data_IF_823407524119
#
_entry.id   IF_823407524119
#
_cell.length_a   1.000
_cell.length_b   1.000
_cell.length_c   1.000
_cell.angle_alpha   90.00
_cell.angle_beta   90.00
_cell.angle_gamma   90.00
#
_symmetry.space_group_name_H-M   'P 1'
#
loop_
_entity.id
_entity.type
_entity.pdbx_description
1 polymer ?
#
# COMPACT_ATOMS: atom_id res chain seq x y z
N UNK A 1 6.13 -10.98 -15.52
CA UNK A 1 6.94 -11.26 -14.47
C UNK A 1 7.19 -9.60 -14.23
N UNK A 2 7.52 -9.15 -12.94
CA UNK A 2 8.38 -8.16 -12.74
C UNK A 2 9.72 -7.70 -11.79
N UNK A 3 10.41 -7.64 -11.85
CA UNK A 3 11.72 -7.36 -11.05
C UNK A 3 11.53 -6.02 -9.89
N UNK A 4 12.02 -6.56 -8.91
CA UNK A 4 11.71 -5.65 -7.64
C UNK A 4 13.15 -4.19 -7.92
N UNK A 5 12.48 -3.33 -7.61
CA UNK A 5 13.65 -2.07 -7.95
C UNK A 5 14.84 -1.86 -6.75
N UNK A 6 13.94 -2.75 -5.74
CA UNK A 6 15.13 -2.39 -4.18
C UNK A 6 16.27 -3.47 -4.02
N UNK A 7 15.86 -4.55 -4.67
CA UNK A 7 16.76 -6.12 -4.58
C UNK A 7 16.68 -6.97 -5.87
N UNK A 8 16.29 -5.99 -7.02
CA UNK A 8 16.35 -7.01 -8.53
C UNK A 8 15.25 -8.54 -8.03
N UNK A 9 14.89 -8.64 -7.42
CA UNK A 9 13.92 -10.15 -7.23
C UNK A 9 12.99 -10.34 -8.54
N UNK A 10 12.74 -11.46 -8.92
CA UNK A 10 11.71 -11.36 -9.81
C UNK A 10 10.06 -12.10 -8.96
N UNK A 11 9.51 -11.42 -9.31
CA UNK A 11 8.15 -11.30 -8.61
C UNK A 11 7.01 -11.47 -9.80
N UNK A 12 5.72 -11.98 -9.34
CA UNK A 12 5.05 -11.97 -9.61
C UNK A 12 3.99 -10.88 -9.98
N UNK A 13 3.52 -10.49 -11.45
CA UNK A 13 2.50 -9.04 -11.65
C UNK A 13 1.98 -8.75 -10.71
N UNK A 14 0.80 -9.77 -9.98
CA UNK A 14 0.46 -9.40 -9.32
C UNK A 14 0.80 -8.64 -7.77
N UNK A 15 2.24 -9.31 -7.51
CA UNK A 15 2.96 -8.76 -6.27
C UNK A 15 2.86 -7.26 -5.60
N UNK A 16 2.18 -7.25 -4.95
CA UNK A 16 2.25 -5.97 -4.12
C UNK A 16 3.15 -5.57 -3.60
N UNK A 17 3.81 -6.75 -2.94
CA UNK A 17 5.14 -6.43 -2.43
C UNK A 17 6.31 -7.17 -2.78
N UNK A 18 7.47 -7.40 -2.33
CA UNK A 18 8.78 -8.04 -3.14
C UNK A 18 8.68 -9.34 -1.91
N UNK A 19 8.54 -10.52 -2.52
CA UNK A 19 8.67 -11.81 -1.83
C UNK A 19 9.88 -11.78 -0.91
N UNK A 20 11.09 -11.29 -1.20
CA UNK A 20 12.65 -11.40 -0.55
C UNK A 20 12.98 -10.11 0.24
N UNK A 21 12.30 -9.03 0.03
CA UNK A 21 12.89 -7.57 0.41
C UNK A 21 11.32 -7.04 1.30
N UNK A 22 10.35 -7.24 0.91
CA UNK A 22 8.71 -6.46 1.11
C UNK A 22 9.06 -5.65 0.75
N UNK A 23 9.87 -4.68 0.06
CA UNK A 23 9.53 -3.77 -0.73
C UNK A 23 8.05 -3.66 -1.37
N UNK A 24 7.79 -2.38 -1.28
CA UNK A 24 6.31 -2.10 -2.05
C UNK A 24 6.82 -2.26 -3.59
N UNK A 25 6.37 -3.09 -4.86
CA UNK A 25 6.22 -3.34 -5.89
C UNK A 25 4.89 -2.34 -6.72
N UNK A 26 3.68 -1.75 -5.96
CA UNK A 26 2.88 -1.38 -6.73
C UNK A 26 3.18 0.21 -6.01
N UNK A 27 2.74 1.08 -6.64
CA UNK A 27 2.71 2.68 -5.98
C UNK A 27 1.50 2.60 -5.41
N UNK A 28 1.38 3.18 -3.97
CA UNK A 28 0.40 2.94 -3.56
C UNK A 28 -0.73 4.35 -4.36
N UNK A 29 -1.71 3.84 -4.64
CA UNK A 29 -3.10 5.06 -5.36
C UNK A 29 -3.02 5.92 -4.40
N UNK A 30 -2.50 6.94 -4.87
CA UNK A 30 -2.59 8.38 -4.04
C UNK A 30 -4.11 8.05 -3.23
N UNK A 31 -3.43 8.13 -1.41
CA UNK A 31 -4.58 7.35 -0.56
C UNK A 31 -5.51 8.91 -0.84
N UNK A 32 -6.76 9.19 -1.11
CA UNK A 32 -7.43 9.86 -1.42
C UNK A 32 -7.88 10.17 -0.06
N UNK A 33 -7.41 11.82 0.38
CA UNK A 33 -7.10 11.81 1.75
C UNK A 33 -9.02 12.00 2.71
N UNK A 34 -8.80 11.11 3.25
CA UNK A 34 -10.41 10.55 3.17
C UNK A 34 -10.85 11.16 4.53
N UNK A 35 -11.39 12.72 4.68
CA UNK A 35 -12.08 13.06 5.71
C UNK A 35 -13.37 12.52 6.28
N UNK A 36 -12.67 12.05 7.48
CA UNK A 36 -13.91 11.38 8.10
C UNK A 36 -14.76 12.15 9.08
N UNK A 37 -15.78 12.29 8.62
CA UNK A 37 -17.32 13.26 9.20
C UNK A 37 -17.34 12.27 10.64
N UNK A 38 -16.87 12.87 11.69
CA UNK A 38 -17.41 12.47 12.93
C UNK A 38 -18.60 13.27 13.76
N UNK A 39 -19.65 12.34 14.30
CA UNK A 39 -20.43 12.91 15.42
C UNK A 39 -19.89 12.74 16.80
N UNK A 40 -20.02 13.94 17.47
CA UNK A 40 -20.25 13.56 18.76
C UNK A 40 -21.44 13.89 19.57
N UNK A 41 -21.76 12.70 20.27
CA UNK A 41 -23.05 12.70 21.41
C UNK A 41 -22.53 13.14 22.73
N UNK A 42 -23.15 14.34 23.36
CA UNK A 42 -22.82 14.43 24.71
C UNK A 42 -23.78 14.18 25.44
N UNK A 43 -23.99 13.54 26.45
CA UNK A 43 -24.67 12.95 27.64
C UNK A 43 -24.48 13.46 28.48
N UNK A 44 -25.26 14.48 29.80
CA UNK A 44 -24.59 15.00 31.06
C UNK A 44 -24.65 13.45 32.64
#
# INVERSE_FOLDING_TARGET
MRRCPSCGEENSDRARFCQNCAAPLAEPEPASEVRKVVTIVFAD
#
